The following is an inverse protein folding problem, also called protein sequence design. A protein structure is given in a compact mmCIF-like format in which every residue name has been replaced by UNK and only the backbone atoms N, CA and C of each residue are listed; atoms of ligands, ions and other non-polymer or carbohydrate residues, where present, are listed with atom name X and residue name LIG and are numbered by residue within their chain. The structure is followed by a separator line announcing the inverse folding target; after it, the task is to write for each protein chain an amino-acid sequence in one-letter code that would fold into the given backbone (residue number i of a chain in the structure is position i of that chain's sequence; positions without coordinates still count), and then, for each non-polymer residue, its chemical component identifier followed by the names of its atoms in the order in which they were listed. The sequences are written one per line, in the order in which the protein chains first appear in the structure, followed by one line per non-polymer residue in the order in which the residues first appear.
data_IF_048315948829
#
_entry.id   IF_048315948829
#
_cell.length_a   1.000
_cell.length_b   1.000
_cell.length_c   1.000
_cell.angle_alpha   90.00
_cell.angle_beta   90.00
_cell.angle_gamma   90.00
#
_symmetry.space_group_name_H-M   'P 1'
#
loop_
_entity.id
_entity.type
_entity.pdbx_description
1 polymer ?
#
# COMPACT_ATOMS: atom_id res chain seq x y z
N UNK A 1 25.31 -20.94 6.73
CA UNK A 1 25.97 -19.55 6.53
C UNK A 1 25.19 -18.94 5.50
N UNK A 2 24.17 -20.08 4.36
CA UNK A 2 23.81 -19.43 3.21
C UNK A 2 22.37 -18.83 3.11
N UNK A 3 21.60 -19.21 3.74
CA UNK A 3 20.02 -19.11 4.02
C UNK A 3 19.83 -17.67 4.39
N UNK A 4 20.85 -17.20 5.54
CA UNK A 4 20.30 -15.32 5.84
C UNK A 4 20.70 -14.83 4.72
N UNK A 5 21.47 -15.05 3.72
CA UNK A 5 21.56 -14.12 2.68
C UNK A 5 20.87 -14.14 1.65
N UNK A 6 20.55 -15.41 1.46
CA UNK A 6 19.06 -15.66 0.45
C UNK A 6 17.74 -15.05 0.89
N UNK A 7 17.85 -15.06 1.77
CA UNK A 7 16.32 -14.29 2.31
C UNK A 7 16.30 -12.54 2.54
N UNK A 8 17.57 -12.07 2.85
CA UNK A 8 17.71 -10.83 2.70
C UNK A 8 17.67 -9.92 1.80
N UNK A 9 18.12 -11.19 0.68
CA UNK A 9 18.47 -10.41 -0.73
C UNK A 9 16.61 -10.36 -1.52
N UNK A 10 16.09 -12.14 -1.18
CA UNK A 10 14.44 -12.04 -1.39
C UNK A 10 14.02 -10.59 -0.80
N UNK A 11 14.09 -10.39 0.18
CA UNK A 11 13.14 -9.63 1.28
C UNK A 11 13.39 -8.02 0.30
N UNK A 12 14.47 -7.69 0.54
CA UNK A 12 15.23 -6.88 -0.11
C UNK A 12 14.49 -6.21 -1.70
N UNK A 13 14.24 -6.91 -2.00
CA UNK A 13 13.81 -7.31 -3.66
C UNK A 13 12.14 -6.78 -3.76
N UNK A 14 11.57 -7.79 -2.70
CA UNK A 14 10.20 -8.05 -2.62
C UNK A 14 10.01 -6.12 -1.34
N UNK A 15 10.51 -5.76 -0.69
CA UNK A 15 10.16 -4.33 -0.55
C UNK A 15 10.36 -3.38 -0.96
N UNK A 16 11.24 -3.30 -2.51
CA UNK A 16 11.51 -3.06 -3.44
C UNK A 16 10.68 -2.80 -4.37
N UNK A 17 9.61 -4.13 -4.44
CA UNK A 17 8.25 -3.53 -4.92
C UNK A 17 7.27 -3.33 -4.43
N UNK A 18 7.03 -3.53 -3.29
CA UNK A 18 6.17 -3.26 -2.27
C UNK A 18 6.34 -1.94 -1.97
N UNK A 19 7.47 -0.90 -1.93
CA UNK A 19 7.43 0.17 -1.42
C UNK A 19 7.08 0.77 -2.74
N UNK A 20 7.62 0.52 -4.13
CA UNK A 20 7.22 1.06 -5.52
C UNK A 20 5.58 0.95 -5.51
N UNK A 21 4.92 -0.02 -5.16
CA UNK A 21 3.68 -0.04 -5.62
C UNK A 21 2.95 0.96 -4.33
N UNK A 22 3.00 0.92 -3.25
CA UNK A 22 2.87 1.87 -2.21
C UNK A 22 2.96 3.26 -2.34
N UNK A 23 4.25 3.78 -2.99
CA UNK A 23 4.68 5.15 -3.06
C UNK A 23 4.01 5.40 -4.38
N UNK A 24 3.68 4.05 -5.32
CA UNK A 24 2.45 5.04 -6.47
C UNK A 24 1.33 4.70 -5.86
N UNK A 25 0.37 4.16 -5.05
CA UNK A 25 -0.96 4.54 -4.19
C UNK A 25 -1.16 5.45 -3.63
N UNK A 26 0.13 5.87 -2.72
CA UNK A 26 0.56 7.36 -1.96
C UNK A 26 0.09 8.68 -3.12
N UNK A 27 1.05 8.21 -4.19
CA UNK A 27 0.83 9.51 -4.72
C UNK A 27 -0.33 9.39 -5.64
N UNK A 28 -1.06 8.51 -6.25
CA UNK A 28 -2.29 8.59 -7.00
C UNK A 28 -2.88 9.44 -6.10
N UNK A 29 -3.11 9.16 -4.76
CA UNK A 29 -3.93 10.08 -3.13
C UNK A 29 -3.74 11.19 -3.61
N UNK A 30 -2.39 11.74 -3.31
CA UNK A 30 -2.20 12.69 -2.71
C UNK A 30 -2.31 14.25 -4.26
N UNK A 31 -1.70 13.10 -5.70
CA UNK A 31 -2.06 14.16 -6.73
C UNK A 31 -3.46 14.51 -7.65
N UNK A 32 -4.13 13.08 -7.65
CA UNK A 32 -5.43 12.94 -8.22
C UNK A 32 -6.39 12.98 -7.02
N UNK A 33 -6.27 13.01 -5.72
CA UNK A 33 -7.16 12.88 -5.09
C UNK A 33 -8.26 11.14 -5.57
N UNK A 34 -7.96 10.47 -6.17
CA UNK A 34 -8.33 9.27 -6.73
C UNK A 34 -8.12 7.95 -6.21
N UNK A 35 -9.41 8.24 -4.91
CA UNK A 35 -8.90 7.13 -3.87
C UNK A 35 -9.64 5.36 -4.51
N UNK A 36 -10.76 5.68 -5.65
CA UNK A 36 -10.64 4.56 -6.36
C UNK A 36 -9.88 3.50 -6.55
N UNK A 37 -9.29 4.25 -8.11
CA UNK A 37 -8.15 3.97 -8.21
C UNK A 37 -7.02 3.30 -7.22
N UNK A 38 -6.65 3.68 -6.01
CA UNK A 38 -5.73 3.79 -5.20
C UNK A 38 -6.22 2.19 -4.76
N UNK A 39 -7.50 2.13 -4.55
CA UNK A 39 -8.17 1.19 -4.09
C UNK A 39 -7.98 -0.25 -4.32
N UNK A 40 -8.34 0.06 -6.11
CA UNK A 40 -8.35 -1.24 -7.20
C UNK A 40 -6.78 -1.70 -7.19
N UNK A 41 -5.73 -0.95 -6.94
CA UNK A 41 -4.06 -1.18 -6.86
C UNK A 41 -3.97 -1.98 -5.49
N UNK A 42 -4.88 -1.39 -4.65
CA UNK A 42 -4.29 -2.13 -3.19
C UNK A 42 -5.06 -3.83 -3.67
N UNK A 43 -6.08 -3.85 -4.07
CA UNK A 43 -6.82 -5.21 -4.25
C UNK A 43 -6.28 -5.76 -5.54
N UNK A 44 -5.58 -5.01 -6.30
CA UNK A 44 -4.95 -6.43 -7.40
C UNK A 44 -3.39 -6.38 -6.87
N UNK A 45 -2.57 -5.84 -6.36
CA UNK A 45 -1.63 -6.65 -5.64
C UNK A 45 -1.19 -6.90 -4.51
N UNK A 46 -2.92 -7.16 -3.74
CA UNK A 46 -3.04 -8.33 -2.76
C UNK A 46 -2.40 -7.39 -1.38
N UNK A 47 -2.09 -6.19 -1.38
CA UNK A 47 -1.42 -5.19 -0.22
C UNK A 47 -2.43 -5.04 1.04
N UNK A 48 -1.99 -5.15 1.68
CA UNK A 48 -2.75 -5.25 3.63
C UNK A 48 -2.84 -3.69 3.52
N UNK A 49 -3.70 -3.53 4.17
CA UNK A 49 -3.51 -2.05 4.59
C UNK A 49 -2.28 -1.28 5.63
N UNK A 50 -2.00 -2.39 6.54
CA UNK A 50 -1.01 -2.11 7.66
C UNK A 50 0.32 -1.92 6.92
N UNK A 51 0.30 -2.80 5.47
CA UNK A 51 2.12 -2.48 4.66
C UNK A 51 1.62 -0.92 4.00
N UNK A 52 0.86 -0.41 3.58
CA UNK A 52 0.70 1.05 3.57
C UNK A 52 0.72 1.64 4.53
N UNK A 53 -0.13 1.41 5.56
CA UNK A 53 0.25 2.39 7.17
C UNK A 53 2.04 2.14 7.39
N UNK A 54 2.39 1.11 7.60
CA UNK A 54 3.97 1.01 7.69
C UNK A 54 4.70 1.96 6.90
N UNK A 55 4.64 1.92 6.09
CA UNK A 55 5.42 2.61 4.59
C UNK A 55 5.03 3.83 4.18
N UNK A 56 4.15 4.25 5.25
CA UNK A 56 2.94 5.50 4.44
C UNK A 56 3.91 7.03 5.14
N UNK A 57 4.64 6.81 5.82
CA UNK A 57 5.51 8.11 6.51
C UNK A 57 5.28 9.81 5.47
N UNK A 58 4.99 9.07 3.91
CA UNK A 58 4.23 10.73 3.36
C UNK A 58 2.99 10.77 3.29
N UNK A 59 2.39 10.35 3.45
CA UNK A 59 0.60 9.91 3.61
C UNK A 59 -0.02 10.69 4.77
N UNK A 60 -0.49 11.97 4.32
CA UNK A 60 -1.26 12.87 5.38
C UNK A 60 -2.43 11.58 5.98
N UNK A 61 -2.52 11.77 7.33
CA UNK A 61 -3.45 10.99 8.48
C UNK A 61 -5.14 10.92 7.79
N UNK A 62 -5.33 12.27 7.13
CA UNK A 62 -7.23 12.49 6.69
C UNK A 62 -6.98 11.82 5.56
N UNK A 63 -6.22 11.53 4.71
CA UNK A 63 -6.08 10.96 3.40
C UNK A 63 -6.25 9.55 3.86
N UNK A 64 -4.79 9.15 4.98
CA UNK A 64 -4.94 7.48 5.18
C UNK A 64 -6.46 7.48 6.00
N UNK A 65 -6.88 8.33 6.75
CA UNK A 65 -8.46 7.67 7.03
C UNK A 65 -9.38 7.75 5.98
N UNK A 66 -9.68 8.64 5.40
CA UNK A 66 -10.16 8.43 4.42
C UNK A 66 -10.34 7.27 3.27
N UNK A 67 -9.04 6.40 2.70
CA UNK A 67 -8.61 5.62 1.77
C UNK A 67 -9.56 4.38 3.00
N UNK A 68 -9.01 4.60 4.42
CA UNK A 68 -9.35 3.23 5.56
C UNK A 68 -11.33 3.31 5.35
N UNK A 69 -11.37 4.18 5.14
CA UNK A 69 -12.84 4.18 5.34
C UNK A 69 -13.82 3.83 4.40
N UNK A 70 -13.31 4.40 3.43
CA UNK A 70 -13.71 3.72 1.68
C UNK A 70 -13.28 2.27 1.89
N UNK A 71 -12.20 2.10 1.88
CA UNK A 71 -12.00 0.51 2.08
C UNK A 71 -13.04 -0.34 2.89
N UNK A 72 -13.27 -0.13 4.01
CA UNK A 72 -14.61 -0.80 4.69
C UNK A 72 -16.01 -0.94 4.43
N UNK A 73 -16.43 0.50 4.09
CA UNK A 73 -17.58 1.05 3.61
C UNK A 73 -17.82 0.01 2.10
N UNK A 74 -16.74 -0.33 1.21
CA UNK A 74 -16.78 -1.19 0.07
C UNK A 74 -16.70 -2.61 0.49
N UNK A 75 -15.98 -3.07 1.39
CA UNK A 75 -16.45 -4.53 1.36
C UNK A 75 -17.78 -4.59 2.70
N UNK A 76 -18.79 -3.92 2.70
CA UNK A 76 -19.95 -4.08 3.44
C UNK A 76 -20.97 -3.90 2.20
N UNK A 77 -20.87 -3.66 1.09
CA UNK A 77 -21.56 -3.69 -0.23
C UNK A 77 -21.15 -5.12 -0.82
N UNK A 78 -21.77 -5.98 -0.27
CA UNK A 78 -21.78 -7.70 -0.62
C UNK A 78 -23.55 -7.92 -0.38
#
# INVERSE_FOLDING_TARGET
MQEYLTNTINTFNEDSKINKIVYNIITVIKTTHDYESAINLIKQNNIKLEDIVSRSIRLPLADLIHLADLMILKKGNK
#
